data_IF_294039183449
#
_entry.id   IF_294039183449
#
_cell.length_a   1.000
_cell.length_b   1.000
_cell.length_c   1.000
_cell.angle_alpha   90.00
_cell.angle_beta   90.00
_cell.angle_gamma   90.00
#
_symmetry.space_group_name_H-M   'P 1'
#
loop_
_entity.id
_entity.type
_entity.pdbx_description
1 polymer ?
#
# COMPACT_ATOMS: atom_id res chain seq x y z
N UNK A 1 20.99 4.04 -19.39
CA UNK A 1 19.84 3.33 -20.24
C UNK A 1 20.00 5.03 -21.15
N UNK A 2 19.95 3.80 -22.68
CA UNK A 2 19.58 5.34 -23.61
C UNK A 2 18.53 5.10 -24.29
N UNK A 3 18.48 6.78 -24.79
CA UNK A 3 16.99 6.72 -25.50
C UNK A 3 17.08 5.52 -26.71
N UNK A 4 17.73 5.24 -27.23
CA UNK A 4 17.19 4.25 -28.16
C UNK A 4 17.09 2.88 -27.28
N UNK A 5 17.48 2.53 -26.25
CA UNK A 5 17.12 0.83 -25.44
C UNK A 5 15.82 1.44 -25.07
N UNK A 6 15.29 2.65 -25.08
CA UNK A 6 14.02 2.73 -24.37
C UNK A 6 12.89 2.77 -25.45
N UNK A 7 12.80 3.45 -26.64
CA UNK A 7 12.40 3.41 -27.82
C UNK A 7 12.33 1.99 -28.21
N UNK A 8 13.10 0.91 -28.56
CA UNK A 8 13.16 -0.47 -29.21
C UNK A 8 12.18 -1.02 -28.04
N UNK A 9 12.15 -0.92 -26.74
CA UNK A 9 11.29 -1.78 -25.27
C UNK A 9 9.98 -1.05 -26.01
N UNK A 10 9.54 0.30 -25.94
CA UNK A 10 8.65 1.05 -26.43
C UNK A 10 8.31 0.20 -27.42
N UNK A 11 8.50 -0.01 -28.83
CA UNK A 11 8.50 -0.92 -30.16
C UNK A 11 7.63 -2.15 -29.63
N UNK A 12 8.31 -2.79 -28.70
CA UNK A 12 8.39 -3.92 -28.68
C UNK A 12 7.54 -4.53 -27.63
N UNK A 13 6.82 -3.28 -26.92
CA UNK A 13 5.74 -3.57 -26.10
C UNK A 13 4.22 -3.03 -26.56
N UNK A 14 4.58 -2.36 -28.07
CA UNK A 14 3.12 -1.85 -28.66
C UNK A 14 2.95 -2.78 -30.16
N UNK A 15 3.88 -3.98 -30.43
CA UNK A 15 4.03 -4.65 -31.05
C UNK A 15 3.07 -6.13 -30.40
N UNK A 16 3.08 -6.32 -29.24
CA UNK A 16 2.02 -7.15 -28.78
C UNK A 16 0.57 -6.62 -27.83
N UNK A 17 0.89 -5.05 -27.77
CA UNK A 17 -0.16 -4.58 -27.46
C UNK A 17 -1.42 -4.58 -28.12
N UNK A 18 -2.43 -5.09 -27.74
CA UNK A 18 -3.92 -5.29 -28.55
C UNK A 18 -4.63 -3.85 -28.26
N UNK A 19 -5.21 -3.24 -28.87
CA UNK A 19 -6.14 -2.16 -28.53
C UNK A 19 -7.74 -2.48 -28.01
N UNK A 20 -8.54 -2.51 -26.70
CA UNK A 20 -9.41 -3.04 -25.80
C UNK A 20 -10.23 -3.05 -26.67
N UNK A 21 -10.32 -1.68 -27.84
CA UNK A 21 -11.92 -1.88 -28.25
C UNK A 21 -11.32 -3.00 -30.03
N UNK A 22 -10.59 -3.90 -30.15
CA UNK A 22 -10.30 -4.63 -30.32
C UNK A 22 -10.36 -5.97 -30.39
N UNK A 23 -10.32 -6.64 -28.87
CA UNK A 23 -10.84 -7.61 -28.16
C UNK A 23 -11.62 -8.47 -28.77
N UNK A 24 -11.85 -9.77 -28.80
CA UNK A 24 -12.62 -10.49 -28.39
C UNK A 24 -13.90 -9.82 -27.72
N UNK A 25 -15.27 -9.94 -27.53
CA UNK A 25 -16.38 -9.38 -26.49
C UNK A 25 -16.09 -10.48 -25.27
N UNK A 26 -16.01 -11.72 -25.42
CA UNK A 26 -15.29 -12.65 -24.27
C UNK A 26 -14.24 -11.90 -23.66
N UNK A 27 -13.31 -11.65 -24.52
CA UNK A 27 -12.26 -11.33 -23.50
C UNK A 27 -12.46 -9.74 -23.16
N UNK A 28 -12.97 -8.82 -23.69
CA UNK A 28 -13.46 -7.46 -22.83
C UNK A 28 -14.01 -7.82 -21.51
N UNK A 29 -14.91 -8.60 -22.03
CA UNK A 29 -15.73 -8.89 -20.69
C UNK A 29 -14.59 -9.64 -19.47
N UNK A 30 -13.77 -10.56 -19.90
CA UNK A 30 -12.34 -10.72 -18.86
C UNK A 30 -11.38 -9.76 -18.41
N UNK A 31 -11.41 -8.52 -19.80
CA UNK A 31 -10.07 -7.97 -19.21
C UNK A 31 -11.30 -7.07 -18.42
N UNK A 32 -12.41 -6.10 -18.58
CA UNK A 32 -13.24 -5.53 -17.99
C UNK A 32 -13.46 -6.11 -16.59
N UNK A 33 -14.09 -7.13 -16.64
CA UNK A 33 -14.04 -8.12 -15.31
C UNK A 33 -12.38 -8.04 -14.63
N UNK A 34 -11.02 -8.62 -15.28
CA UNK A 34 -9.93 -7.92 -15.04
C UNK A 34 -9.67 -7.07 -14.14
N UNK A 35 -10.19 -5.61 -14.66
CA UNK A 35 -10.26 -4.55 -14.04
C UNK A 35 -10.96 -4.42 -12.94
N UNK A 36 -12.21 -5.49 -12.86
CA UNK A 36 -13.05 -5.76 -11.43
C UNK A 36 -12.34 -6.81 -11.06
N UNK A 37 -11.43 -7.35 -11.25
CA UNK A 37 -10.83 -8.66 -10.19
C UNK A 37 -9.71 -8.16 -9.62
N UNK A 38 -10.13 -6.48 -9.64
CA UNK A 38 -9.35 -6.04 -8.40
C UNK A 38 -10.97 -6.23 -7.71
N UNK A 39 -10.91 -7.94 -6.82
CA UNK A 39 -11.71 -7.82 -6.25
C UNK A 39 -11.57 -6.91 -4.83
N UNK A 40 -12.87 -6.45 -4.76
CA UNK A 40 -13.46 -5.66 -3.88
C UNK A 40 -12.50 -5.85 -2.34
N UNK A 41 -11.09 -4.94 -2.27
CA UNK A 41 -10.53 -5.35 -1.22
C UNK A 41 -11.35 -5.19 0.29
N UNK A 42 -11.23 -6.12 0.80
CA UNK A 42 -11.95 -6.44 2.06
C UNK A 42 -11.63 -5.33 3.24
N UNK A 43 -12.61 -4.96 3.62
CA UNK A 43 -12.52 -3.84 4.91
C UNK A 43 -12.08 -3.85 5.76
N UNK A 44 -11.76 -5.16 6.18
CA UNK A 44 -11.22 -6.15 7.13
C UNK A 44 -10.91 -7.58 6.57
N UNK A 45 -9.33 -7.70 7.77
CA UNK A 45 -8.54 -8.46 7.71
C UNK A 45 -9.24 -9.91 8.19
N UNK A 46 -9.24 -11.29 7.67
CA UNK A 46 -9.77 -12.74 8.49
C UNK A 46 -8.00 -13.04 8.66
N UNK A 47 -7.05 -12.51 8.49
CA UNK A 47 -5.64 -13.36 9.08
C UNK A 47 -5.68 -13.93 9.97
N UNK A 48 -5.00 -15.07 10.05
CA UNK A 48 -4.58 -15.57 11.43
C UNK A 48 -3.49 -14.90 12.35
N UNK A 49 -2.73 -14.32 11.92
CA UNK A 49 -1.73 -13.23 12.36
C UNK A 49 -2.39 -12.15 12.74
N UNK A 50 -1.91 -11.55 14.13
CA UNK A 50 -2.22 -10.31 14.52
C UNK A 50 -1.71 -8.41 13.66
N UNK A 51 -0.43 -8.72 13.46
CA UNK A 51 0.28 -7.79 13.30
C UNK A 51 -0.14 -7.67 11.46
N UNK A 52 -0.52 -8.99 10.72
CA UNK A 52 -0.74 -8.73 9.45
C UNK A 52 -2.72 -7.96 9.68
N UNK A 53 -3.19 -8.27 10.42
CA UNK A 53 -4.60 -8.31 10.44
C UNK A 53 -4.38 -6.53 10.34
N UNK A 54 -3.93 -5.77 11.34
CA UNK A 54 -3.51 -4.47 11.69
C UNK A 54 -3.48 -3.42 10.36
N UNK A 55 -1.88 -3.91 9.53
CA UNK A 55 -1.34 -3.56 8.48
C UNK A 55 -2.20 -3.75 7.68
N UNK A 56 -3.31 -4.92 7.15
CA UNK A 56 -3.86 -4.88 6.26
C UNK A 56 -5.18 -3.91 6.22
N UNK A 57 -5.99 -3.80 7.64
CA UNK A 57 -6.91 -2.98 7.67
C UNK A 57 -6.58 -1.37 7.55
N UNK A 58 -5.40 -0.94 8.17
CA UNK A 58 -4.91 0.45 7.36
C UNK A 58 -4.88 0.32 6.17
N UNK A 59 -4.44 -0.99 5.50
CA UNK A 59 -4.01 -0.43 4.18
C UNK A 59 -5.56 -0.34 3.47
N UNK A 60 -6.47 -1.40 3.62
CA UNK A 60 -7.83 -1.17 3.15
C UNK A 60 -8.56 0.40 3.73
N UNK A 61 -8.15 1.05 5.02
CA UNK A 61 -8.82 2.11 5.21
C UNK A 61 -8.17 3.44 3.99
N UNK A 62 -7.09 3.28 3.59
CA UNK A 62 -6.04 4.33 3.29
C UNK A 62 -7.07 4.38 1.56
N UNK A 63 -7.28 2.66 1.04
CA UNK A 63 -8.01 2.74 -0.06
C UNK A 63 -9.59 3.22 -0.29
N UNK A 64 -10.25 2.26 0.48
CA UNK A 64 -11.40 2.80 0.77
C UNK A 64 -12.24 4.28 1.21
N UNK A 65 -11.44 4.90 1.95
CA UNK A 65 -11.78 6.05 2.03
C UNK A 65 -11.24 6.89 1.23
N UNK A 66 -10.16 6.41 1.19
CA UNK A 66 -9.34 7.50 -0.16
C UNK A 66 -8.11 8.36 0.48
N UNK A 67 -7.83 7.77 1.64
CA UNK A 67 -7.22 8.71 2.50
C UNK A 67 -6.31 9.60 1.62
N UNK A 68 -5.63 10.82 1.38
CA UNK A 68 -5.12 11.36 0.65
C UNK A 68 -3.83 11.57 1.02
N UNK A 69 -3.00 11.14 0.30
CA UNK A 69 -0.85 11.03 0.16
C UNK A 69 -0.85 11.30 -0.91
N UNK A 70 0.54 12.79 -0.22
CA UNK A 70 1.01 13.53 -1.47
C UNK A 70 1.49 12.63 -2.08
N UNK A 71 1.41 13.08 -3.67
CA UNK A 71 2.24 12.73 -4.71
C UNK A 71 1.90 11.21 -5.16
N UNK A 72 0.34 11.17 -4.77
CA UNK A 72 -0.13 10.17 -5.03
C UNK A 72 -1.16 10.25 -5.76
N UNK A 73 -1.38 9.19 -7.11
CA UNK A 73 -2.51 8.83 -8.08
C UNK A 73 -3.40 8.01 -7.96
N UNK A 74 -3.93 7.77 -8.43
CA UNK A 74 -5.14 6.27 -9.00
C UNK A 74 -4.26 4.97 -8.79
N UNK A 75 -3.17 4.65 -9.68
CA UNK A 75 -2.47 3.67 -9.26
C UNK A 75 -1.56 3.33 -8.18
N UNK A 76 -1.07 4.48 -7.39
CA UNK A 76 -0.91 4.11 -6.82
C UNK A 76 -1.53 3.79 -5.22
N UNK A 77 -2.80 4.00 -5.63
CA UNK A 77 -4.03 3.66 -4.12
C UNK A 77 -4.56 1.99 -4.76
N UNK A 78 -4.11 1.93 -6.05
CA UNK A 78 -4.74 0.43 -6.94
C UNK A 78 -3.34 -0.81 -6.33
N UNK A 79 -1.72 -0.14 -6.37
CA UNK A 79 -0.90 -0.94 -5.90
C UNK A 79 -0.69 -1.03 -4.62
N UNK A 80 -1.34 0.29 -3.63
CA UNK A 80 -1.62 -0.36 -2.02
C UNK A 80 -2.63 -1.85 -1.64
N UNK A 81 -4.08 -1.46 -2.89
CA UNK A 81 -4.88 -2.55 -2.61
C UNK A 81 -4.49 -3.90 -2.68
N UNK A 82 -3.40 -3.78 -3.88
CA UNK A 82 -2.52 -5.28 -4.35
C UNK A 82 -1.82 -5.66 -3.26
N UNK A 83 -0.63 -4.99 -2.64
CA UNK A 83 -0.19 -5.40 -1.78
C UNK A 83 -0.84 -5.51 -0.36
N UNK A 84 -2.14 -4.98 -0.26
CA UNK A 84 -2.84 -5.49 1.05
C UNK A 84 -3.48 -6.91 0.55
N UNK A 85 -4.08 -7.25 -0.88
CA UNK A 85 -4.38 -8.89 -0.96
C UNK A 85 -3.10 -9.71 -0.93
N UNK A 86 -2.26 -9.67 -1.56
CA UNK A 86 -1.02 -10.19 -0.97
C UNK A 86 -0.20 -10.54 0.30
N UNK A 87 -0.63 -9.70 0.90
CA UNK A 87 -0.28 -9.66 2.67
C UNK A 87 -1.65 -10.66 3.18
N UNK A 88 -2.63 -10.60 2.78
CA UNK A 88 -3.92 -10.74 3.53
C UNK A 88 -3.88 -12.71 2.38
N UNK A 89 -3.38 -12.77 1.76
CA UNK A 89 -3.03 -14.41 0.97
C UNK A 89 -2.26 -14.80 1.38
N UNK A 90 -0.70 -14.10 2.32
CA UNK A 90 0.27 -14.57 2.40
C UNK A 90 1.23 -14.82 1.33
N UNK A 91 0.88 -14.58 0.19
CA UNK A 91 1.97 -14.18 -0.60
C UNK A 91 3.44 -13.41 -0.70
N UNK A 92 2.25 -11.94 0.01
CA UNK A 92 4.14 -10.78 0.70
C UNK A 92 3.57 -11.29 2.18
N UNK A 93 5.07 -11.53 2.93
CA UNK A 93 5.22 -11.67 3.72
C UNK A 93 5.82 -9.93 4.62
N UNK A 94 4.61 -10.11 5.92
CA UNK A 94 5.01 -8.94 6.70
C UNK A 94 6.55 -8.52 6.87
N UNK A 95 7.34 -9.67 7.21
CA UNK A 95 8.76 -9.36 7.27
C UNK A 95 10.02 -8.22 5.99
N UNK A 96 8.75 -8.60 5.07
CA UNK A 96 9.54 -8.08 3.91
C UNK A 96 9.67 -6.32 3.67
N UNK A 97 8.06 -6.58 4.61
CA UNK A 97 7.92 -4.58 4.73
C UNK A 97 8.04 -4.45 5.78
N UNK A 98 9.07 -4.86 6.39
CA UNK A 98 9.52 -4.38 7.69
C UNK A 98 10.98 -3.47 7.51
N UNK A 99 11.01 -2.62 8.11
CA UNK A 99 12.75 -1.58 7.57
C UNK A 99 13.69 -2.22 8.42
N UNK A 100 14.73 -2.22 7.72
CA UNK A 100 15.87 -3.08 7.61
C UNK A 100 17.23 -2.02 7.39
N UNK A 101 17.72 -1.39 8.90
CA UNK A 101 18.92 -0.47 8.52
C UNK A 101 20.39 -1.16 7.97
N UNK A 102 20.46 -0.89 6.55
CA UNK A 102 21.75 -1.68 5.73
C UNK A 102 21.18 -2.55 4.67
N UNK A 103 20.14 -2.33 4.70
CA UNK A 103 19.17 -2.70 3.03
C UNK A 103 19.58 -2.25 1.76
N UNK A 104 20.19 -2.66 1.26
CA UNK A 104 20.44 -1.65 -0.27
C UNK A 104 20.09 -1.21 -1.17
N UNK A 105 18.52 -1.18 -0.76
CA UNK A 105 17.40 -0.01 -1.45
C UNK A 105 17.75 0.66 -0.70
N UNK A 106 17.46 1.73 -1.07
CA UNK A 106 17.47 3.38 -0.69
C UNK A 106 16.95 3.54 1.12
N UNK A 107 17.93 3.71 1.60
CA UNK A 107 17.44 4.23 3.21
C UNK A 107 16.46 2.74 4.06
N UNK A 108 17.15 1.70 3.91
CA UNK A 108 16.59 0.05 4.77
C UNK A 108 15.48 0.04 4.26
N UNK A 109 14.13 0.03 3.37
CA UNK A 109 13.58 -0.02 2.44
C UNK A 109 13.40 -0.46 1.62
N UNK A 110 12.95 -1.85 0.99
CA UNK A 110 12.25 -2.13 -0.04
C UNK A 110 10.69 -1.30 -0.89
N UNK A 111 10.73 -0.97 -2.20
CA UNK A 111 9.53 -0.43 -2.73
C UNK A 111 8.32 -0.59 -1.65
N UNK A 112 7.63 -1.75 -2.08
CA UNK A 112 6.78 -2.19 -0.73
C UNK A 112 6.70 -1.81 0.31
N UNK A 113 7.83 -1.25 0.91
CA UNK A 113 7.84 -1.72 2.43
C UNK A 113 7.45 -0.13 2.47
N UNK A 114 8.30 0.97 1.57
CA UNK A 114 8.08 2.40 1.64
C UNK A 114 6.49 2.63 1.18
N UNK A 115 5.81 2.12 0.25
CA UNK A 115 4.84 2.58 0.06
C UNK A 115 3.72 2.24 1.52
N UNK A 116 3.88 0.72 2.07
CA UNK A 116 2.97 -0.02 3.20
C UNK A 116 3.46 1.24 4.46
N UNK A 117 4.38 1.91 4.12
CA UNK A 117 5.20 3.04 5.96
C UNK A 117 4.01 3.88 5.19
N UNK A 118 4.12 4.44 4.50
CA UNK A 118 3.71 5.65 3.96
C UNK A 118 1.67 6.02 3.54
N UNK A 119 1.22 4.36 3.44
CA UNK A 119 0.21 4.41 3.67
C UNK A 119 -0.39 4.43 5.22
N UNK A 120 0.26 3.49 5.70
CA UNK A 120 -0.07 2.80 7.48
C UNK A 120 0.00 4.48 8.09
N UNK A 121 0.90 5.42 7.81
CA UNK A 121 1.50 6.46 8.44
C UNK A 121 0.24 7.15 8.38
N UNK A 122 -0.31 7.45 6.60
CA UNK A 122 -1.54 8.69 6.24
C UNK A 122 -2.79 7.98 7.54
N UNK A 123 -2.95 6.38 6.64
CA UNK A 123 -4.36 6.03 7.86
C UNK A 123 -3.83 6.53 9.18
N UNK A 124 -2.93 6.26 9.95
CA UNK A 124 -2.85 6.92 11.31
C UNK A 124 -2.96 7.91 11.65
N UNK A 125 -2.77 9.33 10.80
CA UNK A 125 -2.99 10.60 10.75
C UNK A 125 -4.57 10.94 10.63
N UNK A 126 -5.32 10.14 9.98
CA UNK A 126 -6.75 10.36 9.49
C UNK A 126 -7.57 9.49 10.69
N UNK A 127 -6.75 8.66 11.42
CA UNK A 127 -7.74 8.13 12.34
C UNK A 127 -7.14 9.32 13.45
N UNK A 128 -6.25 9.63 13.86
CA UNK A 128 -6.05 10.50 14.94
C UNK A 128 -7.26 11.66 14.98
N UNK A 129 -7.73 12.36 13.56
CA UNK A 129 -8.35 13.17 13.12
C UNK A 129 -9.91 13.22 13.52
N UNK A 130 -10.17 11.81 13.36
CA UNK A 130 -10.95 11.43 13.56
C UNK A 130 -11.49 10.73 14.63
N UNK A 131 -11.12 10.59 15.29
CA UNK A 131 -10.90 10.65 17.40
C UNK A 131 -10.93 12.04 18.16
N UNK A 132 -10.51 12.98 17.24
CA UNK A 132 -10.06 14.06 18.16
C UNK A 132 -11.78 14.45 18.76
N UNK A 133 -11.64 14.52 19.98
CA UNK A 133 -11.99 15.34 21.11
C UNK A 133 -12.78 14.38 21.88
N UNK A 134 -12.49 12.63 21.46
CA UNK A 134 -12.96 11.78 22.32
C UNK A 134 -11.83 11.10 22.85
N UNK A 135 -12.15 11.21 24.13
CA UNK A 135 -10.87 10.93 25.21
C UNK A 135 -10.97 9.32 25.03
N UNK A 136 -12.11 8.11 24.61
CA UNK A 136 -12.02 7.16 24.52
C UNK A 136 -11.38 6.02 23.31
N UNK A 137 -11.74 7.59 21.89
CA UNK A 137 -11.07 6.82 20.88
C UNK A 137 -9.98 7.01 20.38
N UNK A 138 -9.45 8.35 21.07
CA UNK A 138 -7.91 8.91 21.12
C UNK A 138 -7.43 7.60 21.69
N UNK A 139 -8.25 7.50 22.88
CA UNK A 139 -6.85 6.35 23.58
C UNK A 139 -7.26 5.02 22.94
N UNK A 140 -7.69 4.24 22.34
CA UNK A 140 -8.05 3.25 20.78
C UNK A 140 -7.17 3.54 20.57
N UNK A 141 -7.12 4.35 19.41
CA UNK A 141 -6.62 4.57 18.53
C UNK A 141 -4.81 4.92 18.35
N UNK A 142 -4.63 5.79 19.66
CA UNK A 142 -2.95 5.85 20.09
C UNK A 142 -2.82 4.18 20.28
N UNK A 143 -2.96 3.39 20.92
CA UNK A 143 -2.60 2.02 21.09
C UNK A 143 -3.03 1.56 20.05
N UNK A 144 -3.65 1.46 18.64
CA UNK A 144 -3.10 0.77 17.49
C UNK A 144 -2.00 1.09 16.43
N UNK A 145 -1.88 2.77 17.26
CA UNK A 145 -0.61 3.43 15.99
C UNK A 145 0.48 3.19 16.70
N UNK A 146 0.57 2.73 17.97
CA UNK A 146 1.64 2.32 18.90
C UNK A 146 2.52 0.90 18.30
N UNK A 147 0.87 0.04 18.64
CA UNK A 147 1.13 -1.31 17.82
C UNK A 147 1.68 -1.48 16.65
N UNK A 148 1.15 -0.48 15.37
CA UNK A 148 1.39 -0.46 14.18
C UNK A 148 3.19 0.39 13.96
N UNK A 149 3.74 1.23 14.66
CA UNK A 149 4.75 1.74 14.55
C UNK A 149 5.91 0.67 15.22
N UNK A 150 5.64 -0.06 16.26
CA UNK A 150 6.52 -1.33 16.52
C UNK A 150 6.35 -2.49 15.48
N UNK A 151 5.06 -2.76 15.15
CA UNK A 151 5.34 -3.52 13.34
C UNK A 151 6.04 -3.70 12.55
N UNK A 152 5.95 -2.11 11.88
CA UNK A 152 6.93 -1.75 10.64
C UNK A 152 7.71 -1.25 11.36
N UNK A 153 8.47 -1.20 12.31
CA UNK A 153 9.79 -0.35 12.92
C UNK A 153 9.78 1.20 12.92
N UNK A 154 8.22 1.80 12.35
CA UNK A 154 8.52 3.73 11.83
C UNK A 154 9.26 4.17 13.03
N UNK A 155 9.04 3.98 14.27
CA UNK A 155 10.06 4.77 15.35
C UNK A 155 11.26 4.61 15.67
N UNK A 156 12.13 3.38 14.91
CA UNK A 156 13.33 3.21 15.13
C UNK A 156 14.76 4.37 14.48
N UNK A 157 15.45 4.68 15.19
CA UNK A 157 16.60 5.60 14.48
C UNK A 157 17.09 5.15 13.42
N UNK A 158 17.06 6.26 12.43
CA UNK A 158 17.51 5.83 11.75
C UNK A 158 15.94 5.84 10.15
N UNK A 159 15.23 5.49 10.62
CA UNK A 159 13.86 5.35 9.47
C UNK A 159 13.78 6.45 9.11
N UNK A 160 13.32 6.78 8.29
CA UNK A 160 12.94 8.14 7.79
C UNK A 160 11.36 8.16 7.87
N UNK A 161 11.01 7.37 8.18
CA UNK A 161 9.43 7.85 8.55
C UNK A 161 9.28 8.04 10.26
N UNK A 162 10.44 8.18 10.60
CA UNK A 162 10.79 8.71 12.70
C UNK A 162 10.14 10.15 12.32
N UNK A 163 9.32 10.27 12.45
CA UNK A 163 9.06 12.04 12.89
C UNK A 163 7.33 12.62 11.66
N UNK A 164 6.27 11.39 11.60
CA UNK A 164 5.00 11.78 11.78
C UNK A 164 4.39 12.48 13.06
N UNK A 165 5.23 13.92 13.40
CA UNK A 165 4.11 14.48 14.68
C UNK A 165 4.54 16.15 14.44
N UNK A 166 3.97 17.04 13.30
CA UNK A 166 4.31 18.03 13.24
C UNK A 166 5.95 19.30 13.18
N UNK A 167 5.75 19.61 12.24
CA UNK A 167 6.35 20.80 11.72
C UNK A 167 6.66 21.01 10.17
#
# INVERSE_FOLDING_TARGET
MTLQTYKDALSALNSIAVRYDRLPAAERADAGASASKHAILARQSAHGDRATRFVFNALASVVHDRIPVAGWDENDYAYVAELARELENGTLLLSQLIWQEGNSAREGWTREGAFVATAVSASMDAASARAAGNEDEEADANNDHAYLREVLKLGKAGNPFVGGSAA
#
